data_IF_827574626010
#
_entry.id   IF_827574626010
#
_cell.length_a   1.000
_cell.length_b   1.000
_cell.length_c   1.000
_cell.angle_alpha   90.00
_cell.angle_beta   90.00
_cell.angle_gamma   90.00
#
_symmetry.space_group_name_H-M   'P 1'
#
loop_
_entity.id
_entity.type
_entity.pdbx_description
1 polymer ?
#
# COMPACT_ATOMS: atom_id res chain seq x y z
N UNK A 1 -27.04 17.79 -8.54
CA UNK A 1 -27.66 16.90 -9.10
C UNK A 1 -27.34 15.29 -9.16
N UNK A 2 -27.71 14.34 -8.67
CA UNK A 2 -26.98 13.36 -8.60
C UNK A 2 -26.80 13.14 -9.74
N UNK A 3 -25.44 12.72 -10.51
CA UNK A 3 -25.56 12.21 -11.92
C UNK A 3 -25.36 10.54 -11.79
N UNK A 4 -25.96 10.30 -12.98
CA UNK A 4 -26.51 8.83 -12.75
C UNK A 4 -25.51 7.80 -12.93
N UNK A 5 -24.93 6.50 -11.99
CA UNK A 5 -23.59 5.92 -12.04
C UNK A 5 -24.14 4.99 -13.28
N UNK A 6 -22.92 5.20 -13.86
CA UNK A 6 -22.23 3.95 -15.32
C UNK A 6 -22.56 2.39 -14.11
N UNK A 7 -22.75 1.37 -15.13
CA UNK A 7 -22.76 0.20 -14.01
C UNK A 7 -21.44 -0.37 -13.34
N UNK A 8 -20.29 0.11 -14.15
CA UNK A 8 -19.26 -0.30 -13.26
C UNK A 8 -18.59 0.76 -12.32
N UNK A 9 -19.37 2.12 -11.74
CA UNK A 9 -19.27 3.27 -10.90
C UNK A 9 -19.98 2.38 -9.85
N UNK A 10 -21.51 2.29 -10.15
CA UNK A 10 -22.19 1.28 -9.69
C UNK A 10 -21.75 0.29 -8.94
N UNK A 11 -21.30 -0.92 -9.33
CA UNK A 11 -20.35 -2.05 -8.77
C UNK A 11 -19.22 -1.61 -7.29
N UNK A 12 -18.85 -0.61 -7.74
CA UNK A 12 -18.18 -0.04 -6.94
C UNK A 12 -19.11 0.52 -5.41
N UNK A 13 -20.05 1.65 -5.85
CA UNK A 13 -21.32 1.67 -4.59
C UNK A 13 -21.42 0.43 -3.79
N UNK A 14 -21.76 -0.67 -4.77
CA UNK A 14 -22.94 -1.81 -4.02
C UNK A 14 -21.83 -2.36 -3.15
N UNK A 15 -20.55 -2.70 -3.26
CA UNK A 15 -19.57 -3.21 -3.32
C UNK A 15 -18.81 -2.73 -1.71
N UNK A 16 -18.25 -1.35 -1.57
CA UNK A 16 -18.01 -0.31 -1.24
C UNK A 16 -18.80 0.33 0.17
N UNK A 17 -20.31 0.12 -0.25
CA UNK A 17 -21.31 0.86 0.36
C UNK A 17 -20.98 0.36 1.85
N UNK A 18 -22.05 0.97 2.89
CA UNK A 18 -22.06 0.60 4.30
C UNK A 18 -23.37 -0.23 4.22
N UNK A 19 -23.63 -1.84 4.34
CA UNK A 19 -24.91 -2.34 4.09
C UNK A 19 -25.70 -1.85 5.10
N UNK A 20 -27.22 -1.79 5.09
CA UNK A 20 -27.89 -1.41 6.04
C UNK A 20 -28.04 -1.55 7.86
N UNK A 21 -27.42 -3.27 7.64
CA UNK A 21 -27.36 -3.87 9.16
C UNK A 21 -26.11 -3.82 9.38
N UNK A 22 -25.16 -3.25 8.74
CA UNK A 22 -23.70 -3.45 9.50
C UNK A 22 -23.60 -2.45 10.86
N UNK A 23 -22.60 -3.84 11.90
CA UNK A 23 -22.29 -2.85 12.84
C UNK A 23 -20.91 -2.72 12.78
N UNK A 24 -20.46 -1.80 13.69
CA UNK A 24 -19.05 -1.93 13.90
C UNK A 24 -18.40 -2.97 14.57
N UNK A 25 -17.02 -3.01 14.27
CA UNK A 25 -16.64 -4.23 15.55
C UNK A 25 -16.29 -3.63 16.93
N UNK A 26 -16.69 -4.88 17.79
CA UNK A 26 -16.64 -3.98 19.34
C UNK A 26 -15.39 -4.25 19.98
N UNK A 27 -15.63 -2.94 20.87
CA UNK A 27 -14.15 -2.37 21.30
C UNK A 27 -13.02 -3.18 21.70
N UNK A 28 -13.21 -4.48 22.08
CA UNK A 28 -12.11 -5.17 23.04
C UNK A 28 -11.71 -6.14 21.99
N UNK A 29 -12.46 -6.49 20.19
CA UNK A 29 -11.46 -6.63 19.72
C UNK A 29 -9.88 -6.07 19.70
N UNK A 30 -9.97 -4.95 19.56
CA UNK A 30 -9.11 -3.85 19.67
C UNK A 30 -8.33 -3.98 20.72
N UNK A 31 -8.43 -4.38 22.17
CA UNK A 31 -7.27 -4.55 22.89
C UNK A 31 -6.72 -5.75 22.85
N UNK A 32 -8.12 -6.57 21.90
CA UNK A 32 -7.51 -8.32 22.25
C UNK A 32 -5.96 -8.28 21.18
N UNK A 33 -6.29 -7.58 20.15
CA UNK A 33 -5.44 -7.84 19.23
C UNK A 33 -3.92 -6.56 19.51
N UNK A 34 -4.10 -5.49 20.06
CA UNK A 34 -2.98 -5.15 20.46
C UNK A 34 -2.28 -5.73 21.73
N UNK A 35 -3.07 -6.59 22.53
CA UNK A 35 -2.05 -7.40 23.26
C UNK A 35 -1.83 -8.49 22.56
N UNK A 36 -2.22 -9.37 21.76
CA UNK A 36 -2.02 -10.22 20.77
C UNK A 36 -0.28 -9.79 20.51
N UNK A 37 -0.49 -8.90 19.64
CA UNK A 37 0.67 -8.32 18.94
C UNK A 37 1.82 -7.90 19.75
N UNK A 38 1.58 -7.25 21.03
CA UNK A 38 2.72 -7.05 22.51
C UNK A 38 3.29 -7.84 22.71
N UNK A 39 2.41 -8.86 22.98
CA UNK A 39 3.01 -10.26 23.79
C UNK A 39 3.74 -10.91 22.42
N UNK A 40 3.50 -11.28 21.12
CA UNK A 40 4.61 -11.62 20.40
C UNK A 40 5.44 -10.60 20.25
N UNK A 41 5.69 -9.62 20.42
CA UNK A 41 6.79 -9.12 19.92
C UNK A 41 7.26 -8.55 21.20
N UNK A 42 7.16 -9.39 22.43
CA UNK A 42 7.99 -9.10 23.77
C UNK A 42 9.25 -9.42 23.91
N UNK A 43 9.62 -10.67 22.57
CA UNK A 43 11.18 -11.10 22.79
C UNK A 43 11.64 -9.64 21.93
N UNK A 44 11.72 -9.13 21.61
CA UNK A 44 12.30 -7.72 20.81
C UNK A 44 12.40 -6.46 21.68
N UNK A 45 11.62 -6.19 22.73
CA UNK A 45 11.43 -5.03 23.24
C UNK A 45 12.40 -4.45 24.04
N UNK A 46 13.88 -5.13 24.13
CA UNK A 46 14.44 -4.48 24.60
C UNK A 46 15.76 -4.40 23.62
N UNK A 47 15.52 -4.83 22.43
CA UNK A 47 16.93 -4.80 21.34
C UNK A 47 16.78 -3.84 20.28
N UNK A 48 16.44 -2.83 20.66
CA UNK A 48 16.09 -1.44 19.67
C UNK A 48 16.05 -0.35 20.24
N UNK A 49 16.30 0.89 20.41
CA UNK A 49 16.04 2.25 20.94
C UNK A 49 15.09 2.98 20.16
N UNK A 50 14.30 4.02 20.88
CA UNK A 50 13.66 5.24 19.88
C UNK A 50 14.33 5.85 19.36
N UNK A 51 15.91 5.98 19.48
CA UNK A 51 16.65 6.93 18.84
C UNK A 51 16.63 5.83 17.70
N UNK A 52 16.68 4.73 17.48
CA UNK A 52 16.85 3.72 16.50
C UNK A 52 16.21 2.60 16.33
N UNK A 53 14.86 2.79 16.04
CA UNK A 53 13.66 2.19 16.08
C UNK A 53 13.68 0.97 15.24
N UNK A 54 12.94 -0.32 15.34
CA UNK A 54 12.74 -1.54 14.07
C UNK A 54 11.47 -0.60 13.40
N UNK A 55 11.92 -0.07 12.01
CA UNK A 55 10.89 0.40 11.20
C UNK A 55 10.32 -0.78 10.63
N UNK A 56 9.13 -0.95 10.64
CA UNK A 56 8.30 -1.73 9.84
C UNK A 56 7.21 -1.61 8.78
N UNK A 57 7.44 -1.61 7.75
CA UNK A 57 5.79 -1.23 6.68
C UNK A 57 5.46 -2.43 5.86
N UNK A 58 4.41 -2.20 5.05
CA UNK A 58 3.80 -3.58 4.17
C UNK A 58 4.85 -4.18 3.29
N UNK A 59 6.18 -3.18 3.14
CA UNK A 59 7.09 -3.91 2.13
C UNK A 59 7.81 -4.85 2.87
N UNK A 60 8.17 -4.37 3.98
CA UNK A 60 9.20 -5.01 5.30
C UNK A 60 8.81 -6.24 4.87
N UNK A 61 7.56 -6.14 5.35
CA UNK A 61 6.25 -7.87 5.72
C UNK A 61 6.45 -8.20 4.50
N UNK A 62 5.81 -8.00 3.19
CA UNK A 62 5.93 -8.78 2.77
C UNK A 62 6.84 -9.21 1.74
N UNK A 63 8.23 -8.60 2.22
CA UNK A 63 9.85 -9.26 1.55
C UNK A 63 9.90 -10.32 2.45
N UNK A 64 9.91 -10.12 3.74
CA UNK A 64 10.79 -10.83 4.48
C UNK A 64 9.89 -12.51 3.97
N UNK A 65 8.78 -12.49 4.14
CA UNK A 65 7.97 -13.29 3.93
C UNK A 65 8.14 -14.60 2.84
N UNK A 66 7.92 -13.23 1.50
CA UNK A 66 8.95 -13.86 0.09
C UNK A 66 9.72 -14.52 0.14
N UNK A 67 10.74 -13.80 0.37
CA UNK A 67 12.43 -14.50 0.54
C UNK A 67 13.65 -13.93 1.34
N UNK A 68 13.81 -13.64 2.23
CA UNK A 68 14.40 -13.25 3.31
C UNK A 68 15.84 -12.87 2.69
N UNK A 69 16.34 -13.49 1.72
CA UNK A 69 17.77 -13.30 0.89
C UNK A 69 17.45 -12.07 0.46
N UNK A 70 16.19 -11.97 -0.59
CA UNK A 70 15.72 -10.47 -0.97
C UNK A 70 15.11 -9.69 -0.56
N UNK A 71 14.91 -9.62 0.93
CA UNK A 71 14.42 -8.89 1.81
C UNK A 71 15.98 -8.10 2.04
N UNK A 72 17.26 -8.70 2.42
CA UNK A 72 17.94 -8.42 2.67
C UNK A 72 18.74 -7.62 1.64
N UNK A 73 19.06 -8.21 0.59
CA UNK A 73 19.45 -7.06 -0.91
C UNK A 73 18.75 -6.23 -1.37
N UNK A 74 17.40 -6.08 -0.70
CA UNK A 74 16.51 -5.02 -1.56
C UNK A 74 16.74 -3.74 -0.40
N UNK A 75 16.83 -3.73 1.13
CA UNK A 75 17.47 -2.94 2.20
C UNK A 75 18.48 -2.55 2.03
N UNK A 76 19.49 -3.22 1.21
CA UNK A 76 21.00 -2.76 0.74
C UNK A 76 20.98 -2.42 -0.23
N UNK A 77 20.35 -2.07 -1.24
CA UNK A 77 20.16 -2.36 -2.84
C UNK A 77 19.71 -0.55 -2.50
N UNK A 78 20.17 0.60 -3.76
CA UNK A 78 20.31 1.29 -4.14
C UNK A 78 18.73 1.57 -5.06
N UNK A 79 17.60 2.14 -4.47
CA UNK A 79 16.50 1.78 -5.20
C UNK A 79 16.67 3.21 -6.81
N UNK A 80 16.43 2.22 -7.64
CA UNK A 80 16.33 3.03 -9.18
C UNK A 80 15.40 2.68 -9.21
N UNK A 81 15.13 4.05 -10.13
CA UNK A 81 13.72 4.11 -10.70
C UNK A 81 13.84 3.88 -12.44
N UNK A 82 12.79 3.72 -12.70
CA UNK A 82 12.44 3.23 -14.58
C UNK A 82 10.76 3.58 -14.72
N UNK A 83 10.53 3.38 -15.75
CA UNK A 83 9.90 4.00 -16.21
C UNK A 83 8.06 3.21 -15.38
N UNK A 84 8.35 2.04 -15.38
CA UNK A 84 6.81 1.57 -14.52
C UNK A 84 6.69 2.16 -13.03
N UNK A 85 8.23 2.22 -12.29
CA UNK A 85 7.40 2.62 -10.91
C UNK A 85 7.64 3.97 -10.24
N UNK A 86 7.98 5.00 -11.41
CA UNK A 86 7.33 6.25 -11.86
C UNK A 86 6.40 5.99 -12.36
N UNK A 87 5.72 5.51 -13.12
CA UNK A 87 3.85 5.38 -13.91
C UNK A 87 3.04 5.45 -12.40
N UNK A 88 3.46 4.41 -11.73
CA UNK A 88 2.63 4.01 -10.85
C UNK A 88 2.58 5.65 -10.01
N UNK A 89 3.40 6.21 -9.49
CA UNK A 89 4.06 7.32 -8.82
C UNK A 89 3.16 8.50 -9.15
N UNK A 90 3.09 8.50 -10.34
CA UNK A 90 2.79 9.97 -11.09
C UNK A 90 0.80 9.65 -11.15
N UNK A 91 0.63 8.33 -11.46
CA UNK A 91 -0.74 8.12 -11.62
C UNK A 91 -1.68 8.28 -10.39
N UNK A 92 -0.44 8.09 -8.78
CA UNK A 92 -1.23 8.14 -7.39
C UNK A 92 -1.14 9.47 -7.19
N UNK A 93 -0.67 10.44 -7.58
CA UNK A 93 -0.25 11.87 -7.43
C UNK A 93 -1.12 12.24 -8.28
N UNK A 94 -1.73 11.61 -9.55
CA UNK A 94 -2.72 12.81 -10.55
C UNK A 94 -3.94 12.29 -9.77
N UNK A 95 -4.29 11.28 -9.07
CA UNK A 95 -5.46 10.96 -8.56
C UNK A 95 -5.57 11.53 -7.13
N UNK A 96 -4.92 11.88 -6.13
CA UNK A 96 -4.41 12.51 -5.04
C UNK A 96 -4.58 14.28 -5.15
N UNK A 97 -4.41 14.37 -6.58
CA UNK A 97 -4.75 16.25 -7.32
C UNK A 97 -5.87 16.58 -7.44
N UNK A 98 -6.39 15.58 -8.49
CA UNK A 98 -7.73 15.12 -8.76
C UNK A 98 -9.23 15.33 -7.87
N UNK A 99 -8.77 14.34 -6.67
CA UNK A 99 -9.56 14.84 -5.46
C UNK A 99 -9.94 16.20 -4.81
N UNK A 100 -8.71 16.49 -4.71
CA UNK A 100 -8.77 18.03 -4.25
C UNK A 100 -9.16 19.25 -5.49
N UNK A 101 -9.33 18.46 -6.56
CA UNK A 101 -9.26 19.74 -7.84
C UNK A 101 -9.96 20.94 -7.95
N UNK A 102 -9.42 21.69 -8.30
CA UNK A 102 -10.30 22.85 -7.96
C UNK A 102 -10.71 23.51 -9.74
N UNK A 103 -11.21 23.42 -10.43
CA UNK A 103 -11.58 23.95 -12.00
C UNK A 103 -12.26 22.43 -12.67
N UNK A 104 -12.02 22.73 -13.24
CA UNK A 104 -12.47 21.66 -15.20
C UNK A 104 -11.79 20.16 -14.92
N UNK A 105 -12.10 19.44 -14.82
CA UNK A 105 -11.49 18.10 -14.59
C UNK A 105 -11.23 17.73 -16.03
N UNK A 106 -10.01 18.15 -16.52
CA UNK A 106 -9.27 17.55 -17.58
C UNK A 106 -7.95 16.21 -16.97
N UNK A 107 -8.42 15.31 -17.50
CA UNK A 107 -7.37 14.53 -17.51
C UNK A 107 -5.89 14.59 -17.65
N UNK A 108 -5.64 14.89 -18.77
CA UNK A 108 -4.12 15.68 -19.43
C UNK A 108 -3.54 16.44 -18.51
N UNK A 109 -4.33 17.40 -18.24
CA UNK A 109 -3.93 18.61 -17.35
C UNK A 109 -3.79 18.61 -15.96
N UNK A 110 -4.44 17.53 -15.13
CA UNK A 110 -4.35 16.73 -13.78
C UNK A 110 -2.79 15.93 -13.89
N UNK A 111 -2.69 15.09 -14.92
CA UNK A 111 -1.29 14.54 -15.25
C UNK A 111 0.15 15.43 -15.32
N UNK A 112 -0.69 16.21 -15.98
CA UNK A 112 0.42 17.57 -16.43
C UNK A 112 1.23 18.19 -15.14
N UNK A 113 -0.06 18.74 -14.32
CA UNK A 113 0.23 19.49 -12.65
C UNK A 113 0.87 17.88 -12.08
N UNK A 114 0.94 16.84 -12.20
CA UNK A 114 1.22 15.76 -11.43
C UNK A 114 2.79 15.94 -11.48
N UNK A 115 3.20 15.45 -12.86
CA UNK A 115 4.49 15.35 -13.23
C UNK A 115 4.91 16.87 -12.55
N UNK A 116 4.54 17.98 -12.73
CA UNK A 116 5.41 19.14 -12.04
C UNK A 116 5.51 19.14 -11.10
N UNK A 117 4.52 18.72 -9.61
CA UNK A 117 4.53 18.34 -8.74
C UNK A 117 5.60 18.10 -8.02
N UNK A 118 5.80 16.79 -8.88
CA UNK A 118 6.94 15.63 -8.77
C UNK A 118 8.74 16.14 -8.63
N UNK A 119 8.63 16.58 -9.92
CA UNK A 119 9.66 17.35 -10.56
C UNK A 119 10.12 18.19 -10.05
N UNK A 120 9.17 19.08 -9.56
CA UNK A 120 9.61 20.51 -8.74
C UNK A 120 9.89 20.32 -7.53
N UNK A 121 9.73 19.24 -6.52
CA UNK A 121 10.22 19.03 -4.94
C UNK A 121 11.04 17.99 -4.75
N UNK A 122 11.93 18.67 -5.07
CA UNK A 122 13.71 17.86 -4.14
C UNK A 122 13.17 16.79 -3.05
N UNK A 123 12.24 16.96 -2.27
CA UNK A 123 12.17 15.74 -1.78
C UNK A 123 11.49 14.54 -1.95
N UNK A 124 10.91 14.52 -3.27
CA UNK A 124 10.15 13.34 -3.83
C UNK A 124 11.25 12.34 -4.46
N UNK A 125 11.74 11.50 -4.34
CA UNK A 125 12.74 10.70 -4.50
C UNK A 125 13.05 10.24 -6.26
N UNK A 126 11.68 10.74 -7.07
CA UNK A 126 11.33 10.32 -8.33
C UNK A 126 11.69 11.64 -8.91
N UNK A 127 11.51 12.90 -8.48
CA UNK A 127 12.13 14.18 -9.03
C UNK A 127 13.20 14.83 -10.07
N UNK A 128 14.77 13.69 -9.96
CA UNK A 128 15.63 13.91 -10.67
C UNK A 128 15.65 13.02 -11.66
N UNK A 129 14.82 11.66 -11.67
CA UNK A 129 14.83 10.80 -12.56
C UNK A 129 13.47 11.25 -13.56
N UNK A 130 12.69 12.16 -13.35
CA UNK A 130 11.49 12.85 -14.30
C UNK A 130 12.22 13.73 -14.98
N UNK A 131 12.98 14.76 -14.25
CA UNK A 131 13.75 15.92 -14.96
C UNK A 131 14.91 15.01 -16.09
N UNK A 132 15.23 14.23 -15.80
CA UNK A 132 16.34 13.35 -16.73
C UNK A 132 15.67 12.55 -17.99
N UNK A 133 14.22 12.87 -17.95
CA UNK A 133 13.61 11.69 -18.76
C UNK A 133 13.86 12.75 -20.72
N UNK A 134 14.61 11.65 -21.36
CA UNK A 134 13.70 12.09 -22.84
C UNK A 134 12.74 12.45 -23.32
N UNK A 135 12.54 13.36 -23.68
CA UNK A 135 11.42 14.26 -24.34
C UNK A 135 9.89 12.91 -24.97
N UNK A 136 10.61 11.97 -25.30
CA UNK A 136 9.89 10.47 -26.02
C UNK A 136 8.94 9.88 -24.89
N UNK A 137 10.31 9.06 -23.93
CA UNK A 137 9.74 8.86 -22.55
C UNK A 137 8.69 9.80 -21.68
N UNK A 138 8.56 10.92 -21.31
CA UNK A 138 8.03 11.67 -20.81
C UNK A 138 7.06 11.51 -21.10
N UNK A 139 6.93 11.76 -22.91
CA UNK A 139 5.64 11.74 -23.58
C UNK A 139 5.06 10.33 -23.10
N UNK A 140 5.69 9.08 -23.61
CA UNK A 140 4.90 7.80 -23.06
C UNK A 140 4.14 7.54 -21.56
N UNK A 141 5.20 8.04 -20.40
CA UNK A 141 4.86 8.09 -19.54
C UNK A 141 3.52 9.22 -19.13
N UNK A 142 3.62 9.91 -19.85
CA UNK A 142 2.55 10.92 -19.82
C UNK A 142 1.10 10.73 -20.44
N UNK A 143 1.31 9.82 -21.10
CA UNK A 143 0.10 9.31 -22.34
C UNK A 143 -0.14 8.18 -21.63
N UNK A 144 0.32 6.87 -20.82
CA UNK A 144 -0.03 6.24 -19.87
C UNK A 144 -0.44 6.49 -18.62
N UNK A 145 -0.48 7.62 -18.02
CA UNK A 145 -1.25 7.69 -17.14
C UNK A 145 -1.91 8.77 -17.51
N UNK A 146 -2.05 9.52 -18.11
CA UNK A 146 -3.62 10.11 -18.60
C UNK A 146 -4.66 8.99 -19.12
N UNK A 147 -4.00 7.86 -20.04
CA UNK A 147 -5.40 6.75 -19.80
C UNK A 147 -5.78 6.26 -18.17
N UNK A 148 -4.53 6.06 -17.45
CA UNK A 148 -5.21 5.42 -16.06
C UNK A 148 -6.24 6.50 -15.39
N UNK A 149 -5.99 7.72 -15.70
CA UNK A 149 -6.69 8.21 -14.81
C UNK A 149 -8.20 8.69 -15.65
N UNK A 150 -8.02 8.52 -16.97
CA UNK A 150 -9.38 8.95 -17.56
C UNK A 150 -10.18 7.49 -17.01
N UNK A 151 -9.35 6.43 -17.30
CA UNK A 151 -9.67 5.33 -16.42
C UNK A 151 -10.31 5.21 -15.30
N UNK A 152 -9.76 5.53 -14.36
CA UNK A 152 -10.47 6.03 -12.86
C UNK A 152 -11.64 6.86 -12.63
N UNK A 153 -11.90 7.82 -13.92
CA UNK A 153 -12.62 8.90 -13.81
C UNK A 153 -14.11 8.84 -14.40
N UNK A 154 -13.91 7.23 -15.55
CA UNK A 154 -15.20 6.42 -16.00
C UNK A 154 -15.81 5.52 -15.09
N UNK A 155 -14.93 4.88 -14.66
CA UNK A 155 -15.37 3.78 -14.18
C UNK A 155 -15.12 3.81 -12.38
N UNK A 156 -14.40 4.50 -11.76
CA UNK A 156 -14.61 4.64 -10.49
C UNK A 156 -15.19 5.79 -9.86
N UNK A 157 -16.49 5.68 -9.07
CA UNK A 157 -17.72 6.91 -8.97
C UNK A 157 -17.16 8.02 -8.02
N UNK A 158 -17.69 9.24 -9.00
CA UNK A 158 -17.03 10.38 -8.65
C UNK A 158 -16.97 10.91 -7.26
N UNK A 159 -16.02 11.00 -6.63
CA UNK A 159 -15.52 10.91 -4.96
C UNK A 159 -16.47 12.19 -4.14
N UNK A 160 -17.79 11.96 -3.47
CA UNK A 160 -18.36 12.92 -3.16
C UNK A 160 -17.84 13.39 -1.79
N UNK A 161 -17.50 14.68 -1.54
CA UNK A 161 -17.14 15.23 -0.13
C UNK A 161 -17.55 14.69 1.20
N UNK A 162 -18.75 14.37 0.78
CA UNK A 162 -19.32 13.83 2.05
C UNK A 162 -18.70 12.30 2.82
N UNK A 163 -17.69 11.76 1.61
CA UNK A 163 -17.71 10.61 2.05
C UNK A 163 -16.06 10.79 2.84
N UNK A 164 -15.56 12.30 2.95
CA UNK A 164 -14.55 12.61 3.68
C UNK A 164 -13.42 12.23 3.01
N UNK A 165 -12.49 11.98 1.41
CA UNK A 165 -11.58 11.53 1.04
C UNK A 165 -10.35 12.48 1.84
N UNK A 166 -9.38 11.07 1.90
CA UNK A 166 -8.05 11.27 2.79
C UNK A 166 -7.45 10.45 1.87
N UNK A 167 -6.36 11.25 1.11
CA UNK A 167 -5.80 10.67 0.14
C UNK A 167 -4.20 11.23 0.43
N UNK A 168 -3.51 10.13 0.17
CA UNK A 168 -2.11 9.95 0.76
C UNK A 168 -2.16 9.48 2.10
N UNK A 169 -2.60 8.99 3.06
CA UNK A 169 -3.25 9.07 4.53
C UNK A 169 -2.08 8.14 4.83
N UNK A 170 -1.29 8.74 5.91
CA UNK A 170 -0.43 8.13 7.09
C UNK A 170 -0.80 7.92 8.36
N UNK A 171 -0.67 6.84 8.56
CA UNK A 171 -0.96 6.31 10.04
C UNK A 171 0.76 5.64 10.88
N UNK A 172 0.70 5.67 11.84
CA UNK A 172 1.57 5.24 12.26
C UNK A 172 1.06 4.68 13.53
N UNK A 173 1.97 3.33 14.61
CA UNK A 173 1.59 2.71 15.56
C UNK A 173 2.64 2.36 16.39
N UNK A 174 3.27 2.64 17.29
CA UNK A 174 4.85 2.60 17.86
C UNK A 174 4.19 1.39 19.07
N UNK A 175 5.10 0.43 19.83
CA UNK A 175 5.39 -0.44 20.66
C UNK A 175 6.26 -0.01 21.59
N UNK A 176 6.28 -0.36 23.13
CA UNK A 176 7.30 -0.77 23.64
C UNK A 176 8.31 0.50 23.65
N UNK A 177 7.71 1.97 24.00
CA UNK A 177 8.18 3.11 24.18
C UNK A 177 8.86 3.82 23.11
N UNK A 178 8.02 3.47 21.33
CA UNK A 178 9.03 4.00 20.67
C UNK A 178 10.19 2.63 19.97
N UNK A 179 10.67 1.48 20.59
CA UNK A 179 11.47 0.81 20.08
C UNK A 179 11.35 0.23 18.82
N UNK A 180 9.81 -0.10 18.36
CA UNK A 180 9.51 -0.92 17.00
C UNK A 180 7.99 0.15 16.64
N UNK A 181 8.69 0.66 15.23
CA UNK A 181 7.50 1.70 14.95
C UNK A 181 7.21 0.67 13.79
N UNK A 182 5.47 0.72 13.91
CA UNK A 182 5.07 0.04 12.03
C UNK A 182 4.55 1.62 11.11
N UNK A 183 4.42 1.63 10.33
CA UNK A 183 4.05 3.06 9.17
C UNK A 183 3.45 2.29 8.17
N UNK A 184 2.15 3.12 8.17
CA UNK A 184 2.05 2.81 7.04
C UNK A 184 1.17 4.04 6.28
N UNK A 185 1.03 3.53 4.57
CA UNK A 185 0.35 5.19 3.86
C UNK A 185 -0.31 4.76 2.81
N UNK A 186 -1.36 5.14 3.03
CA UNK A 186 -3.05 4.53 2.04
C UNK A 186 -3.24 5.56 0.90
N UNK A 187 -3.56 4.65 0.19
CA UNK A 187 -3.58 6.03 -1.38
C UNK A 187 -5.02 6.46 -1.28
N UNK A 188 -6.09 6.28 -1.03
CA UNK A 188 -7.55 6.34 -0.58
C UNK A 188 -8.01 6.22 0.72
N UNK A 189 -9.14 6.88 1.94
CA UNK A 189 -9.43 7.13 2.57
C UNK A 189 -10.53 7.58 2.63
N UNK A 190 -11.66 6.65 2.41
CA UNK A 190 -13.79 7.24 2.65
C UNK A 190 -14.09 6.69 4.25
N UNK A 191 -14.67 7.54 4.50
CA UNK A 191 -15.89 7.49 5.23
C UNK A 191 -15.59 8.21 6.60
N UNK A 192 -16.38 7.68 7.27
CA UNK A 192 -15.99 8.53 9.34
C UNK A 192 -15.16 7.46 9.95
N UNK A 193 -14.65 7.75 10.99
CA UNK A 193 -14.05 6.65 12.31
C UNK A 193 -15.21 5.70 12.60
N UNK A 194 -14.98 4.44 12.64
CA UNK A 194 -15.14 2.87 12.90
C UNK A 194 -15.62 2.87 11.67
N UNK A 195 -15.84 3.43 10.27
CA UNK A 195 -16.99 3.02 8.86
C UNK A 195 -15.94 3.29 7.99
N UNK A 196 -14.70 3.24 8.24
CA UNK A 196 -13.62 3.79 6.93
C UNK A 196 -13.76 2.75 5.72
N UNK A 197 -13.61 2.73 4.65
CA UNK A 197 -12.51 1.90 3.70
C UNK A 197 -11.83 2.49 3.24
N UNK A 198 -10.63 1.44 3.04
CA UNK A 198 -8.99 1.96 2.90
C UNK A 198 -8.99 1.37 1.28
N UNK A 199 -8.87 1.78 0.73
CA UNK A 199 -8.63 1.38 -0.93
C UNK A 199 -7.01 2.00 -1.41
N UNK A 200 -6.31 0.84 -1.84
CA UNK A 200 -5.15 0.51 -2.33
C UNK A 200 -5.02 0.68 -3.88
N UNK A 201 -4.39 1.75 -4.74
CA UNK A 201 -4.98 2.02 -6.39
C UNK A 201 -3.63 0.99 -6.83
N UNK A 202 -3.83 0.56 -8.18
CA UNK A 202 -3.17 -0.04 -8.87
C UNK A 202 -3.10 0.04 -9.90
N UNK A 203 -1.90 0.51 -10.59
CA UNK A 203 -1.80 0.81 -12.26
C UNK A 203 -1.25 -0.56 -12.75
N UNK A 204 -1.52 -1.78 -11.92
CA UNK A 204 -1.42 -3.19 -13.12
C UNK A 204 -2.51 -3.98 -12.33
N UNK A 205 -2.00 -5.05 -12.59
CA UNK A 205 -3.28 -6.53 -12.51
C UNK A 205 -2.62 -6.85 -10.74
N UNK A 206 -3.89 -6.62 -10.51
CA UNK A 206 -4.20 -7.17 -8.72
C UNK A 206 -3.44 -8.68 -8.52
N UNK A 207 -2.90 -8.82 -7.33
CA UNK A 207 -2.01 -9.90 -6.60
C UNK A 207 -2.27 -9.87 -5.09
N UNK A 208 -2.68 -11.54 -4.60
CA UNK A 208 -2.73 -11.26 -3.58
C UNK A 208 -2.19 -11.11 -2.79
N UNK A 209 -0.66 -10.32 -2.85
CA UNK A 209 0.05 -9.46 -2.12
C UNK A 209 -0.54 -8.15 -1.41
N UNK A 210 -1.32 -7.84 -2.56
CA UNK A 210 -2.25 -6.16 -2.58
C UNK A 210 -3.44 -6.67 -1.16
N UNK A 211 -3.78 -7.39 -1.36
CA UNK A 211 -4.87 -8.14 0.10
C UNK A 211 -4.40 -7.93 1.23
N UNK A 212 -2.59 -8.67 1.18
CA UNK A 212 -2.29 -8.99 2.41
C UNK A 212 -1.67 -7.21 2.95
N UNK A 213 -1.37 -6.70 2.08
CA UNK A 213 -0.80 -5.38 1.95
C UNK A 213 -2.14 -4.52 2.79
N UNK A 214 -3.73 -4.44 2.50
CA UNK A 214 -4.64 -3.74 2.56
C UNK A 214 -4.93 -4.50 4.56
N UNK A 215 -4.38 -5.48 4.57
CA UNK A 215 -4.68 -6.15 6.09
C UNK A 215 -3.50 -5.61 7.09
N UNK A 216 -1.93 -4.96 6.63
CA UNK A 216 -1.32 -4.53 7.18
C UNK A 216 -1.92 -2.97 7.60
N UNK A 217 -2.62 -2.68 6.59
CA UNK A 217 -3.08 -1.39 6.76
C UNK A 217 -4.19 -1.22 7.75
N UNK A 218 -5.25 -2.56 7.68
CA UNK A 218 -6.41 -2.17 8.56
C UNK A 218 -5.59 -2.37 9.83
N UNK A 219 -4.69 -3.05 9.91
CA UNK A 219 -4.46 -3.30 11.35
C UNK A 219 -3.22 -2.04 12.16
N UNK A 220 -2.41 -1.40 11.75
CA UNK A 220 -1.82 -0.06 12.20
C UNK A 220 -3.26 0.66 11.94
N UNK A 221 -4.25 1.27 11.16
CA UNK A 221 -5.26 1.97 11.47
C UNK A 221 -6.21 1.48 12.71
N UNK A 222 -6.34 0.52 12.49
CA UNK A 222 -7.39 -0.09 13.95
C UNK A 222 -6.57 0.49 15.47
N UNK A 223 -5.18 -0.29 15.50
CA UNK A 223 -4.56 -0.43 16.64
C UNK A 223 -4.43 1.82 16.82
N UNK A 224 -4.63 2.54 16.04
CA UNK A 224 -3.76 4.15 16.12
C UNK A 224 -5.28 4.59 16.18
N UNK A 225 -6.23 4.10 15.55
CA UNK A 225 -7.78 5.00 16.29
C UNK A 225 -8.28 4.37 16.76
N UNK A 226 -8.03 3.23 17.46
CA UNK A 226 -9.03 2.22 18.29
C UNK A 226 -10.36 2.13 17.59
N UNK A 227 -10.40 1.80 16.38
CA UNK A 227 -11.07 1.46 15.52
C UNK A 227 -11.55 1.30 14.51
N UNK A 228 -11.75 0.18 13.98
CA UNK A 228 -11.61 -0.82 13.31
C UNK A 228 -11.58 -0.06 12.13
N UNK A 229 -11.56 0.13 10.31
CA UNK A 229 -11.93 0.17 9.20
C UNK A 229 -12.99 -0.70 8.67
N UNK A 230 -14.11 -0.44 8.54
CA UNK A 230 -15.25 -1.38 7.77
C UNK A 230 -14.54 -2.37 6.66
N UNK A 231 -14.14 -2.05 5.31
CA UNK A 231 -13.74 -2.69 4.44
C UNK A 231 -12.40 -2.33 3.65
N UNK A 232 -11.92 -2.80 2.55
CA UNK A 232 -10.51 -2.95 2.02
C UNK A 232 -10.99 -2.73 0.65
N UNK A 233 -10.17 -2.42 -0.24
CA UNK A 233 -10.10 -2.35 -1.72
C UNK A 233 -8.79 -2.18 -2.49
N UNK A 234 -8.59 -3.48 -2.94
CA UNK A 234 -7.68 -2.95 -3.98
C UNK A 234 -8.29 -2.47 -5.39
N UNK A 235 -7.62 -1.83 -5.97
CA UNK A 235 -8.48 -1.23 -7.28
C UNK A 235 -7.65 -1.31 -8.42
N UNK A 236 -7.98 -1.78 -9.32
CA UNK A 236 -6.92 -1.68 -10.77
C UNK A 236 -7.27 -0.24 -11.30
N UNK A 237 -6.63 0.61 -11.94
CA UNK A 237 -6.97 1.59 -12.28
C UNK A 237 -6.06 1.62 -13.82
N UNK A 238 -5.97 -0.22 -14.62
CA UNK A 238 -5.91 -0.98 -15.80
C UNK A 238 -7.22 -1.67 -15.96
N UNK A 239 -7.33 -2.39 -14.96
CA UNK A 239 -8.91 -3.02 -15.51
C UNK A 239 -10.08 -2.86 -15.38
N UNK A 240 -10.09 -1.70 -14.26
CA UNK A 240 -11.64 -0.96 -13.47
C UNK A 240 -11.96 -2.03 -12.70
N UNK A 241 -11.14 -2.64 -11.89
CA UNK A 241 -11.43 -3.92 -10.96
C UNK A 241 -11.43 -3.97 -9.48
N UNK A 242 -12.21 -3.89 -8.54
CA UNK A 242 -12.09 -4.27 -7.27
C UNK A 242 -12.21 -5.26 -6.86
N UNK A 243 -10.68 -5.67 -6.11
CA UNK A 243 -10.81 -6.99 -5.15
C UNK A 243 -11.35 -6.09 -3.37
N UNK A 244 -12.25 -6.67 -3.23
CA UNK A 244 -12.77 -6.06 -1.76
C UNK A 244 -12.45 -7.52 -0.91
N UNK A 245 -12.52 -7.11 0.88
CA UNK A 245 -12.58 -7.44 1.63
C UNK A 245 -12.86 -7.23 3.30
N UNK A 246 -14.15 -7.54 3.38
CA UNK A 246 -14.25 -6.83 4.51
C UNK A 246 -13.48 -7.18 6.36
N UNK A 247 -13.11 -6.11 7.18
CA UNK A 247 -12.61 -6.54 7.89
C UNK A 247 -13.29 -6.76 9.61
N UNK A 248 -13.01 -8.07 9.26
CA UNK A 248 -13.26 -9.02 10.22
C UNK A 248 -13.00 -9.06 12.03
N UNK A 249 -13.14 -9.69 13.01
CA UNK A 249 -11.94 -10.27 13.85
C UNK A 249 -11.05 -11.12 13.32
N UNK A 250 -11.58 -12.04 12.55
CA UNK A 250 -10.80 -12.97 12.25
C UNK A 250 -9.47 -12.73 11.05
N UNK A 251 -9.90 -11.82 10.17
CA UNK A 251 -8.76 -10.67 9.48
C UNK A 251 -7.82 -10.20 10.77
N UNK A 252 -8.73 -9.47 11.08
CA UNK A 252 -7.19 -8.17 12.13
C UNK A 252 -5.93 -9.64 12.88
N UNK A 253 -7.19 -10.49 13.74
CA UNK A 253 -6.13 -11.71 14.10
C UNK A 253 -5.20 -12.29 13.09
N UNK A 254 -5.28 -12.68 12.20
CA UNK A 254 -4.43 -12.85 10.90
C UNK A 254 -3.50 -11.87 10.52
N UNK A 255 -3.70 -10.84 10.64
CA UNK A 255 -3.06 -9.58 9.97
C UNK A 255 -1.85 -9.24 11.35
N UNK A 256 -2.27 -9.37 12.69
CA UNK A 256 -1.41 -9.66 13.77
C UNK A 256 -0.41 -10.68 13.65
N UNK A 257 -0.82 -12.04 13.48
CA UNK A 257 0.24 -12.88 13.24
C UNK A 257 0.99 -12.72 12.65
N UNK A 258 0.77 -12.69 11.30
CA UNK A 258 1.73 -12.09 10.00
C UNK A 258 2.59 -10.95 9.94
N UNK A 259 1.82 -10.03 11.07
CA UNK A 259 2.97 -8.54 10.93
C UNK A 259 3.93 -9.30 12.56
N UNK A 260 3.31 -9.93 13.36
CA UNK A 260 4.56 -10.63 14.39
C UNK A 260 5.53 -11.32 14.02
N UNK A 261 5.08 -12.26 12.98
CA UNK A 261 5.97 -13.32 12.84
C UNK A 261 7.38 -12.35 11.78
N UNK A 262 6.83 -11.67 10.47
CA UNK A 262 7.75 -10.45 9.75
C UNK A 262 7.98 -9.87 10.77
N UNK A 263 8.32 -9.34 11.65
CA UNK A 263 9.08 -8.62 12.48
C UNK A 263 10.22 -9.18 13.13
N UNK A 264 9.31 -10.30 13.86
CA UNK A 264 10.84 -11.03 14.75
C UNK A 264 11.43 -11.59 13.63
N UNK A 265 11.17 -11.73 12.33
CA UNK A 265 12.31 -12.36 11.20
C UNK A 265 12.98 -11.28 10.68
N UNK A 266 12.52 -9.98 10.57
CA UNK A 266 12.90 -9.14 10.83
C UNK A 266 14.41 -8.32 11.15
N UNK A 267 13.76 -8.26 12.44
CA UNK A 267 14.68 -8.13 14.00
C UNK A 267 15.65 -9.65 13.86
N UNK A 268 15.52 -10.40 13.67
CA UNK A 268 16.86 -11.71 13.74
C UNK A 268 17.92 -10.90 12.36
N UNK A 269 17.01 -10.85 11.43
CA UNK A 269 18.06 -10.41 10.26
C UNK A 269 18.90 -9.39 10.49
N UNK A 270 18.24 -8.01 10.82
CA UNK A 270 18.48 -6.28 11.13
C UNK A 270 20.02 -7.16 12.35
N UNK A 271 19.50 -7.52 13.22
CA UNK A 271 20.58 -7.99 14.75
C UNK A 271 21.47 -9.17 13.96
N UNK A 272 21.22 -9.94 12.46
CA UNK A 272 22.58 -11.47 12.50
C UNK A 272 22.35 -12.02 12.67
N UNK A 273 21.40 -12.59 13.74
CA UNK A 273 21.60 -13.58 14.89
C UNK A 273 21.13 -15.25 14.08
N UNK A 274 20.99 -14.77 12.49
CA UNK A 274 21.02 -15.97 11.64
C UNK A 274 21.09 -15.69 10.02
N UNK A 275 21.23 -16.61 9.12
CA UNK A 275 21.44 -16.79 8.21
C UNK A 275 20.04 -16.20 7.06
N UNK A 276 19.66 -15.63 6.57
CA UNK A 276 18.51 -15.35 6.00
C UNK A 276 17.66 -16.38 4.47
N UNK A 277 16.67 -16.84 5.40
CA UNK A 277 16.32 -18.25 4.00
C UNK A 277 15.88 -17.91 2.45
N UNK A 278 16.24 -19.04 2.00
CA UNK A 278 15.89 -18.15 0.40
C UNK A 278 14.79 -19.04 0.07
N UNK A 279 13.49 -18.58 -0.65
CA UNK A 279 12.79 -19.25 -0.80
C UNK A 279 12.22 -18.58 -2.54
N UNK A 280 11.54 -19.79 -3.34
CA UNK A 280 11.40 -19.39 -4.54
C UNK A 280 10.09 -18.45 -4.82
N UNK A 281 9.86 -17.19 -5.38
CA UNK A 281 8.48 -16.77 -5.70
C UNK A 281 8.65 -15.64 -6.73
N UNK A 282 7.84 -14.89 -7.41
CA UNK A 282 7.34 -14.23 -7.95
C UNK A 282 8.19 -13.01 -7.98
N UNK A 283 8.97 -12.68 -6.65
CA UNK A 283 10.05 -11.91 -6.71
C UNK A 283 11.34 -12.61 -7.36
N UNK A 284 11.86 -13.42 -7.92
CA UNK A 284 13.04 -13.96 -8.24
C UNK A 284 12.99 -13.02 -9.72
N UNK A 285 12.15 -12.70 -10.17
CA UNK A 285 11.28 -11.79 -11.88
C UNK A 285 12.68 -10.29 -11.83
N UNK A 286 12.72 -10.00 -10.62
CA UNK A 286 13.40 -8.83 -10.07
C UNK A 286 14.17 -8.47 -8.95
N UNK A 287 14.66 -9.55 -8.55
CA UNK A 287 15.68 -10.28 -7.12
C UNK A 287 17.06 -9.51 -8.09
N UNK A 288 17.98 -8.85 -7.74
CA UNK A 288 18.93 -8.23 -7.97
C UNK A 288 20.23 -9.47 -8.15
N UNK A 289 19.52 -10.33 -7.58
CA UNK A 289 20.55 -11.84 -8.16
C UNK A 289 19.91 -12.97 -8.39
N UNK A 290 18.92 -12.75 -9.57
CA UNK A 290 18.14 -13.71 -10.26
C UNK A 290 19.09 -14.45 -11.25
N UNK A 291 20.12 -13.90 -11.77
CA UNK A 291 21.24 -14.72 -12.23
C UNK A 291 22.06 -15.75 -11.60
N UNK A 292 22.22 -15.57 -10.20
CA UNK A 292 23.44 -15.97 -10.10
C UNK A 292 22.48 -17.26 -8.39
N UNK A 293 21.68 -16.97 -8.47
CA UNK A 293 20.46 -17.71 -7.12
C UNK A 293 20.06 -18.67 -8.05
N UNK A 294 20.59 -20.10 -7.26
CA UNK A 294 20.07 -21.47 -7.93
C UNK A 294 18.47 -21.44 -8.08
N UNK A 295 17.92 -21.50 -6.31
CA UNK A 295 16.38 -21.31 -5.96
C UNK A 295 15.57 -20.45 -7.50
N UNK A 296 16.52 -19.48 -7.58
CA UNK A 296 15.40 -17.90 -8.18
C UNK A 296 15.74 -18.37 -9.48
N UNK A 297 16.49 -18.79 -10.36
CA UNK A 297 16.81 -19.42 -11.69
C UNK A 297 15.70 -20.68 -12.08
N UNK A 298 15.81 -21.36 -10.90
CA UNK A 298 15.17 -22.57 -11.07
C UNK A 298 13.67 -22.17 -11.25
N UNK A 299 13.25 -21.88 -10.71
CA UNK A 299 11.44 -21.13 -10.61
C UNK A 299 11.05 -20.23 -11.63
N UNK A 300 12.30 -18.98 -12.38
CA UNK A 300 12.34 -18.43 -13.53
C UNK A 300 12.21 -19.40 -14.42
N UNK A 301 12.60 -20.88 -14.24
CA UNK A 301 12.64 -21.75 -15.75
C UNK A 301 11.28 -22.12 -16.01
N UNK A 302 10.40 -22.45 -14.64
CA UNK A 302 9.10 -22.93 -14.78
C UNK A 302 7.90 -22.09 -15.29
N UNK A 303 8.20 -20.71 -15.55
CA UNK A 303 7.53 -19.91 -15.68
C UNK A 303 7.07 -19.65 -17.20
#
# INVERSE_FOLDING_TARGET
>A
MDTELNPLQQAVIDALGVPPDWEPLPAEIVVSIEAQLTEALAPIKDLFTPEDPLRINKHHIATVHGCEKYHVLNRQSQFAWNINTVRGTIAHKAIELLINWRGAVIPSEIVDAAITSVAENPRESASDFIISLPAHELAELRGAVVGAVSNFLECFPPIRPQWRPLVEYSASYSLFGGTVLFTSRMDLVLGHPGRKVIIDLKTGRLTPTHRDDLRFYALIETLRSRQPPRSLGSYSLDSARLDEEDVTEGLLQSAVRRTANGTLLIADLVLKTRQPEVRPGFQCRWCPENETCEVGMKYLRQL
#
